data_IF_347479219363
#
_entry.id   IF_347479219363
#
_cell.length_a   1.000
_cell.length_b   1.000
_cell.length_c   1.000
_cell.angle_alpha   90.00
_cell.angle_beta   90.00
_cell.angle_gamma   90.00
#
_symmetry.space_group_name_H-M   'P 1'
#
loop_
_entity.id
_entity.type
_entity.pdbx_description
1 polymer ?
#
# COMPACT_ATOMS: atom_id res chain seq x y z
N UNK A 1 17.58 -1.31 -5.29
CA UNK A 1 19.05 -0.70 -4.98
C UNK A 1 19.17 -1.22 -3.75
N UNK A 2 18.51 -0.56 -2.87
CA UNK A 2 17.90 -0.51 -1.44
C UNK A 2 17.89 -1.84 -0.68
N UNK A 3 16.26 -2.11 -1.43
CA UNK A 3 16.12 -3.94 -1.12
C UNK A 3 17.38 -4.65 -0.83
N UNK A 4 18.32 -4.77 -2.37
CA UNK A 4 18.99 -5.89 -1.97
C UNK A 4 20.74 -5.70 -1.13
N UNK A 5 20.73 -3.80 -1.47
CA UNK A 5 21.86 -3.85 -0.25
C UNK A 5 21.45 -3.83 1.72
N UNK A 6 20.14 -3.80 1.71
CA UNK A 6 19.45 -3.83 3.41
C UNK A 6 18.77 -5.58 3.74
N UNK A 7 18.48 -6.35 2.38
CA UNK A 7 17.27 -7.55 2.93
C UNK A 7 18.87 -8.34 2.66
N UNK A 8 20.12 -8.99 3.32
CA UNK A 8 20.64 -9.59 2.93
C UNK A 8 20.30 -11.50 2.33
N UNK A 9 18.63 -11.70 2.63
CA UNK A 9 17.93 -12.60 1.56
C UNK A 9 17.57 -12.67 0.43
N UNK A 10 17.93 -11.46 -0.34
CA UNK A 10 17.68 -11.05 -1.58
C UNK A 10 18.66 -11.85 -2.18
N UNK A 11 19.61 -12.32 -1.54
CA UNK A 11 20.37 -13.30 -2.24
C UNK A 11 19.99 -14.40 -2.73
N UNK A 12 18.96 -15.41 -1.60
CA UNK A 12 18.15 -15.94 -2.41
C UNK A 12 17.22 -16.10 -3.94
N UNK A 13 17.00 -14.46 -3.82
CA UNK A 13 16.63 -14.39 -5.67
C UNK A 13 18.00 -14.38 -7.02
N UNK A 14 18.47 -14.89 -6.56
CA UNK A 14 19.87 -15.50 -7.39
C UNK A 14 19.56 -16.56 -8.45
N UNK A 15 19.96 -16.49 -9.30
CA UNK A 15 19.65 -17.54 -10.28
C UNK A 15 20.65 -19.20 -9.77
N UNK A 16 21.76 -18.82 -9.15
CA UNK A 16 22.52 -19.45 -9.20
C UNK A 16 22.18 -19.98 -7.08
N UNK A 17 21.12 -20.86 -7.44
CA UNK A 17 20.64 -21.37 -5.74
C UNK A 17 21.39 -22.05 -5.10
N UNK A 18 23.05 -22.72 -5.03
CA UNK A 18 23.67 -23.73 -4.70
C UNK A 18 23.63 -23.65 -2.99
N UNK A 19 24.11 -24.91 -2.99
CA UNK A 19 24.39 -25.25 -1.42
C UNK A 19 25.51 -24.03 -0.78
N UNK A 20 26.32 -23.29 -1.50
CA UNK A 20 27.23 -22.65 -1.13
C UNK A 20 26.51 -21.47 -0.38
N UNK A 21 25.20 -20.86 -0.43
CA UNK A 21 24.27 -20.17 0.02
C UNK A 21 24.01 -20.36 1.71
N UNK A 22 23.83 -21.71 1.53
CA UNK A 22 23.54 -22.10 2.97
C UNK A 22 24.13 -22.01 3.87
N UNK A 23 24.68 -20.59 4.34
CA UNK A 23 25.48 -20.28 5.29
C UNK A 23 24.73 -20.16 6.80
N UNK A 24 25.43 -20.53 7.86
CA UNK A 24 24.57 -20.22 9.41
C UNK A 24 23.88 -18.78 9.42
N UNK A 25 24.14 -17.54 8.96
CA UNK A 25 23.66 -16.40 9.21
C UNK A 25 22.17 -16.16 8.35
N UNK A 26 22.70 -16.81 6.98
CA UNK A 26 21.69 -17.01 6.18
C UNK A 26 20.07 -17.65 6.78
N UNK A 27 20.65 -18.92 7.59
CA UNK A 27 19.27 -19.38 8.06
C UNK A 27 19.14 -18.68 9.40
N UNK A 28 20.10 -18.15 10.39
CA UNK A 28 19.32 -17.05 11.24
C UNK A 28 18.75 -16.42 10.89
N UNK A 29 18.79 -15.81 9.70
CA UNK A 29 18.13 -14.49 8.99
C UNK A 29 16.98 -14.67 8.64
N UNK A 30 16.61 -16.14 7.89
CA UNK A 30 15.30 -16.76 7.91
C UNK A 30 14.76 -17.07 8.87
N UNK A 31 15.34 -17.74 10.07
CA UNK A 31 14.54 -17.99 10.87
C UNK A 31 13.76 -16.71 11.72
N UNK A 32 14.44 -15.50 11.94
CA UNK A 32 14.27 -13.88 12.32
C UNK A 32 13.10 -13.51 11.38
N UNK A 33 13.00 -13.95 10.41
CA UNK A 33 11.65 -13.41 9.40
C UNK A 33 10.47 -13.32 10.19
N UNK A 34 9.84 -12.46 10.13
CA UNK A 34 8.34 -12.14 10.67
C UNK A 34 6.97 -13.75 10.44
N UNK A 35 7.19 -13.67 8.46
CA UNK A 35 6.40 -14.53 8.16
C UNK A 35 7.51 -15.80 8.27
N UNK A 36 8.55 -16.68 8.49
CA UNK A 36 8.75 -17.89 9.17
C UNK A 36 8.48 -18.07 10.52
N UNK A 37 7.87 -17.07 11.38
CA UNK A 37 7.17 -17.13 12.60
C UNK A 37 5.66 -17.50 12.38
N UNK A 38 5.43 -16.47 11.30
CA UNK A 38 3.45 -17.27 11.09
C UNK A 38 3.35 -18.57 10.65
N UNK A 39 4.39 -18.94 9.39
CA UNK A 39 4.21 -20.26 8.89
C UNK A 39 4.55 -21.12 10.39
N UNK A 40 5.57 -21.20 10.57
CA UNK A 40 5.80 -22.22 12.11
C UNK A 40 4.76 -22.05 12.96
N UNK A 41 3.80 -21.02 13.13
CA UNK A 41 2.71 -20.70 13.96
C UNK A 41 1.09 -21.80 13.36
N UNK A 42 1.48 -21.36 11.87
CA UNK A 42 0.37 -22.33 11.54
C UNK A 42 0.48 -23.92 10.99
N UNK A 43 1.99 -24.61 11.42
CA UNK A 43 2.23 -26.01 11.22
C UNK A 43 2.12 -26.17 12.59
N UNK A 44 1.88 -25.58 13.38
CA UNK A 44 1.89 -26.15 14.64
C UNK A 44 0.22 -26.46 15.17
N UNK A 45 -0.50 -25.33 14.17
CA UNK A 45 -1.79 -25.16 14.24
C UNK A 45 -2.55 -26.33 13.40
N UNK A 46 -1.89 -26.99 12.69
CA UNK A 46 -2.27 -28.05 12.04
C UNK A 46 -1.80 -29.51 12.68
N UNK A 47 -0.96 -29.14 13.64
CA UNK A 47 -0.48 -30.36 14.27
C UNK A 47 1.02 -31.09 13.34
N UNK A 48 1.87 -30.06 13.14
CA UNK A 48 3.22 -30.74 12.18
C UNK A 48 4.36 -30.30 12.88
N UNK A 49 4.27 -30.99 14.09
CA UNK A 49 5.06 -30.39 15.28
C UNK A 49 6.51 -30.80 14.90
N UNK A 50 7.02 -32.10 13.87
CA UNK A 50 8.32 -32.28 13.60
C UNK A 50 9.03 -31.79 12.61
N UNK A 51 7.94 -31.11 12.01
CA UNK A 51 8.12 -30.11 10.76
C UNK A 51 8.63 -28.78 11.25
N UNK A 52 7.96 -28.39 12.19
CA UNK A 52 8.79 -27.40 12.55
C UNK A 52 9.17 -27.11 13.45
N UNK A 53 10.08 -28.24 14.27
CA UNK A 53 11.23 -28.99 14.88
C UNK A 53 12.33 -28.76 14.12
N UNK A 54 12.41 -29.20 12.73
CA UNK A 54 13.10 -29.53 11.59
C UNK A 54 13.34 -28.07 11.14
N UNK A 55 12.35 -27.64 11.00
CA UNK A 55 12.91 -25.77 10.38
C UNK A 55 13.59 -25.13 11.48
N UNK A 56 13.45 -25.25 13.00
CA UNK A 56 14.11 -24.73 13.54
C UNK A 56 15.45 -25.39 14.15
N UNK A 57 15.65 -26.39 13.86
CA UNK A 57 17.00 -27.27 14.06
C UNK A 57 17.96 -27.74 13.02
N UNK A 58 17.33 -27.70 11.60
CA UNK A 58 18.21 -28.39 10.75
C UNK A 58 18.27 -27.32 9.53
N UNK A 59 19.12 -26.95 9.69
CA UNK A 59 19.39 -25.95 8.07
C UNK A 59 19.42 -26.59 7.06
N UNK A 60 19.66 -27.95 6.48
CA UNK A 60 19.68 -28.47 5.41
C UNK A 60 18.04 -27.97 4.88
N UNK A 61 17.37 -28.83 5.91
CA UNK A 61 16.00 -28.56 5.71
C UNK A 61 15.00 -27.58 5.67
N UNK A 62 15.76 -26.48 6.78
CA UNK A 62 14.98 -24.77 6.56
C UNK A 62 15.36 -24.44 4.69
N UNK A 63 16.14 -24.33 4.11
CA UNK A 63 17.32 -23.92 3.30
C UNK A 63 16.23 -24.93 2.03
N UNK A 64 16.36 -25.98 1.93
CA UNK A 64 15.20 -26.38 0.92
C UNK A 64 13.96 -26.17 0.62
N UNK A 65 13.61 -26.17 2.05
CA UNK A 65 11.99 -25.55 2.29
C UNK A 65 12.09 -23.94 1.63
N UNK A 66 12.88 -23.27 2.09
CA UNK A 66 12.86 -21.76 1.86
C UNK A 66 13.13 -21.85 0.44
N UNK A 67 13.53 -22.78 -0.31
CA UNK A 67 13.76 -22.53 -1.74
C UNK A 67 12.69 -22.98 -2.61
N UNK A 68 11.83 -23.92 -2.26
CA UNK A 68 10.73 -24.45 -2.53
C UNK A 68 9.04 -23.46 -2.66
N UNK A 69 9.03 -23.16 -1.43
CA UNK A 69 8.74 -21.79 -0.36
C UNK A 69 8.37 -20.56 -1.39
N UNK A 70 10.18 -20.03 -1.87
CA UNK A 70 10.30 -18.99 -2.80
C UNK A 70 9.79 -19.28 -4.04
N UNK A 71 9.61 -19.98 -4.46
CA UNK A 71 9.11 -20.46 -5.79
C UNK A 71 7.90 -20.31 -6.09
N UNK A 72 7.49 -21.49 -4.71
CA UNK A 72 5.64 -21.17 -5.03
C UNK A 72 5.49 -19.75 -4.64
N UNK A 73 6.19 -18.88 -4.05
CA UNK A 73 5.72 -17.71 -4.29
C UNK A 73 5.82 -16.68 -5.20
N UNK A 74 7.00 -16.65 -6.08
CA UNK A 74 7.19 -16.36 -6.97
C UNK A 74 6.35 -16.54 -8.24
N UNK A 75 5.48 -17.97 -8.34
CA UNK A 75 4.69 -17.83 -9.11
C UNK A 75 3.31 -17.74 -8.43
N UNK A 76 2.91 -17.38 -7.14
CA UNK A 76 1.59 -16.88 -6.79
C UNK A 76 1.89 -15.30 -7.33
N UNK A 77 2.87 -14.84 -7.47
CA UNK A 77 3.21 -13.31 -7.57
C UNK A 77 2.91 -12.76 -9.26
N UNK A 78 3.28 -14.04 -10.00
CA UNK A 78 3.11 -14.42 -11.22
C UNK A 78 1.27 -13.77 -11.57
N UNK A 79 0.52 -15.49 -11.22
CA UNK A 79 -0.68 -15.79 -11.17
C UNK A 79 -1.53 -14.39 -10.95
N UNK A 80 -1.16 -13.69 -9.82
CA UNK A 80 -1.84 -12.46 -9.14
C UNK A 80 -1.70 -11.35 -10.32
N UNK A 81 -0.82 -11.23 -11.07
CA UNK A 81 -0.19 -10.18 -12.15
C UNK A 81 -1.21 -10.68 -13.26
N UNK A 82 -1.29 -11.73 -13.54
CA UNK A 82 -2.17 -12.57 -14.78
C UNK A 82 -3.35 -12.17 -14.19
N UNK A 83 -3.92 -12.34 -13.43
CA UNK A 83 -5.28 -12.42 -12.59
C UNK A 83 -5.65 -11.11 -13.16
N UNK A 84 -4.59 -9.60 -12.45
CA UNK A 84 -4.70 -8.44 -12.27
C UNK A 84 -4.96 -7.92 -14.46
N UNK A 85 -4.06 -8.37 -15.13
CA UNK A 85 -4.05 -8.08 -16.75
C UNK A 85 -5.42 -8.65 -16.71
N UNK A 86 -5.95 -9.97 -16.97
CA UNK A 86 -7.10 -10.24 -17.24
C UNK A 86 -8.20 -9.53 -16.93
N UNK A 87 -8.31 -9.01 -15.66
CA UNK A 87 -9.41 -8.17 -15.20
C UNK A 87 -9.37 -7.33 -15.67
N UNK A 88 -8.02 -6.45 -16.26
CA UNK A 88 -8.07 -5.07 -17.16
C UNK A 88 -8.18 -5.21 -18.42
N UNK A 89 -7.86 -6.82 -19.03
CA UNK A 89 -8.89 -6.69 -20.50
C UNK A 89 -10.27 -7.19 -20.72
N UNK A 90 -10.47 -7.75 -19.58
CA UNK A 90 -12.51 -8.43 -19.06
C UNK A 90 -12.81 -6.92 -19.26
N UNK A 91 -12.30 -6.20 -18.43
CA UNK A 91 -13.04 -4.48 -18.48
C UNK A 91 -13.01 -3.74 -19.79
N UNK A 92 -12.38 -3.94 -20.12
CA UNK A 92 -12.25 -3.25 -21.82
C UNK A 92 -12.82 -3.99 -22.61
N UNK A 93 -13.12 -5.67 -22.48
CA UNK A 93 -14.10 -6.18 -23.37
C UNK A 93 -15.19 -6.10 -22.95
N UNK A 94 -15.67 -5.91 -21.66
CA UNK A 94 -16.76 -5.04 -21.14
C UNK A 94 -17.66 -3.75 -21.55
N UNK A 95 -16.78 -3.01 -21.84
CA UNK A 95 -16.84 -1.37 -22.25
C UNK A 95 -17.04 -0.78 -21.11
N UNK A 96 -16.46 -1.51 -19.68
CA UNK A 96 -16.53 -0.01 -18.57
C UNK A 96 -15.81 1.29 -18.74
N UNK A 97 -16.81 1.76 -18.21
CA UNK A 97 -16.60 3.60 -18.84
C UNK A 97 -15.29 4.48 -17.82
N UNK A 98 -15.21 3.56 -16.18
CA UNK A 98 -14.40 3.80 -15.94
C UNK A 98 -12.76 2.93 -16.20
N UNK A 99 -12.01 3.71 -16.85
CA UNK A 99 -10.48 3.41 -17.19
C UNK A 99 -9.84 3.21 -15.97
N UNK A 100 -9.22 2.01 -15.59
CA UNK A 100 -8.90 1.56 -14.46
C UNK A 100 -7.25 1.15 -14.97
N UNK A 101 -6.29 2.18 -14.32
CA UNK A 101 -5.11 1.74 -14.40
C UNK A 101 -4.75 0.53 -14.08
N UNK A 102 -3.63 -0.08 -14.85
CA UNK A 102 -2.92 -1.68 -14.24
C UNK A 102 -2.09 -1.26 -13.02
N UNK A 103 -1.44 0.07 -13.14
CA UNK A 103 -0.77 0.46 -11.73
C UNK A 103 -2.31 0.02 -10.43
N UNK A 104 -3.35 0.77 -10.70
CA UNK A 104 -4.24 1.13 -9.44
C UNK A 104 -4.60 -0.45 -8.87
N UNK A 105 -5.05 -1.18 -9.83
CA UNK A 105 -5.71 -2.83 -10.07
C UNK A 105 -4.22 -3.41 -9.67
N UNK A 106 -2.76 -3.35 -9.67
CA UNK A 106 -1.74 -4.19 -9.08
C UNK A 106 -1.54 -3.53 -7.78
N UNK A 107 -2.09 -2.20 -7.62
CA UNK A 107 -2.00 -1.91 -5.79
C UNK A 107 -3.02 -2.59 -5.15
N UNK A 108 -4.15 -2.53 -5.64
CA UNK A 108 -4.83 -3.08 -5.13
C UNK A 108 -4.99 -5.14 -4.96
N UNK A 109 -4.07 -5.69 -5.67
CA UNK A 109 -3.92 -6.86 -5.74
C UNK A 109 -2.97 -6.96 -4.98
N UNK A 110 -2.01 -6.39 -4.48
CA UNK A 110 -0.94 -6.42 -3.88
C UNK A 110 -1.27 -6.23 -2.38
N UNK A 111 -1.99 -5.65 -2.10
CA UNK A 111 -2.95 -5.49 -1.10
C UNK A 111 -4.13 -6.55 -0.16
N UNK A 112 -4.47 -6.98 -1.51
CA UNK A 112 -5.28 -8.41 -1.26
C UNK A 112 -6.74 -7.95 -1.21
N UNK A 113 -7.41 -6.32 -1.96
CA UNK A 113 -8.20 -5.67 -1.68
C UNK A 113 -9.04 -6.04 -3.27
N UNK A 114 -8.31 -6.31 -4.41
CA UNK A 114 -8.86 -6.32 -5.33
C UNK A 114 -9.96 -7.10 -5.67
N UNK A 115 -10.03 -8.53 -5.28
CA UNK A 115 -10.95 -9.43 -5.81
C UNK A 115 -12.18 -8.95 -4.44
N UNK A 116 -12.50 -8.23 -3.15
CA UNK A 116 -13.70 -7.17 -2.58
C UNK A 116 -13.72 -5.82 -3.65
N UNK A 117 -13.24 -5.38 -4.46
CA UNK A 117 -13.35 -3.86 -5.14
C UNK A 117 -14.31 -3.82 -5.70
N UNK A 118 -15.05 -2.97 -5.95
CA UNK A 118 -15.94 -2.27 -7.26
C UNK A 118 -15.66 -2.62 -8.21
N UNK A 119 -14.39 -2.56 -8.62
CA UNK A 119 -13.82 -2.74 -10.00
C UNK A 119 -14.14 -4.16 -10.76
N UNK A 120 -13.86 -5.21 -9.21
CA UNK A 120 -14.48 -7.03 -9.74
C UNK A 120 -15.89 -6.86 -9.70
N UNK A 121 -16.17 -6.41 -8.97
CA UNK A 121 -17.49 -6.48 -8.81
C UNK A 121 -18.59 -6.11 -10.16
N UNK A 122 -18.11 -4.55 -10.57
CA UNK A 122 -18.92 -3.75 -11.43
C UNK A 122 -18.95 -4.98 -12.56
N UNK A 123 -17.59 -5.36 -12.63
CA UNK A 123 -17.24 -6.41 -13.92
C UNK A 123 -17.84 -7.84 -14.14
N UNK A 124 -18.45 -8.43 -12.96
CA UNK A 124 -19.44 -9.53 -12.84
C UNK A 124 -20.45 -9.03 -12.56
N UNK A 125 -21.10 -7.74 -12.62
CA UNK A 125 -22.21 -7.58 -12.79
C UNK A 125 -22.55 -7.07 -14.07
N UNK A 126 -22.08 -6.77 -14.72
CA UNK A 126 -21.94 -6.86 -16.39
C UNK A 126 -21.95 -7.69 -16.95
N UNK A 127 -21.00 -9.09 -16.54
CA UNK A 127 -20.94 -10.26 -16.90
C UNK A 127 -22.18 -11.06 -16.96
N UNK A 128 -22.86 -10.83 -16.06
CA UNK A 128 -24.55 -11.90 -15.47
C UNK A 128 -25.47 -11.05 -17.01
N UNK A 129 -25.20 -10.00 -17.23
CA UNK A 129 -26.09 -9.13 -18.01
C UNK A 129 -25.78 -9.56 -19.83
N UNK A 130 -24.91 -10.42 -20.29
CA UNK A 130 -24.00 -10.28 -21.59
C UNK A 130 -25.37 -11.26 -22.21
N UNK A 131 -25.28 -10.77 -23.41
CA UNK A 131 -25.56 -12.15 -23.97
C UNK A 131 -24.79 -12.84 -24.75
N UNK A 132 -25.54 -14.34 -25.69
CA UNK A 132 -24.58 -15.25 -25.78
C UNK A 132 -23.49 -15.11 -26.81
N UNK A 133 -23.46 -13.70 -27.91
CA UNK A 133 -22.97 -13.69 -28.34
C UNK A 133 -21.48 -12.96 -28.19
N UNK A 134 -22.12 -12.10 -27.37
CA UNK A 134 -20.78 -11.36 -26.09
C UNK A 134 -20.10 -12.82 -25.31
N UNK A 135 -20.71 -13.39 -24.47
CA UNK A 135 -20.16 -14.46 -23.94
C UNK A 135 -19.41 -14.99 -24.36
N UNK A 136 -19.45 -15.70 -25.70
CA UNK A 136 -18.81 -16.20 -26.56
C UNK A 136 -17.49 -15.77 -26.69
N UNK A 137 -17.15 -14.46 -27.09
CA UNK A 137 -16.26 -14.07 -26.99
C UNK A 137 -15.49 -13.22 -25.51
N UNK A 138 -16.61 -13.57 -24.54
CA UNK A 138 -15.62 -13.03 -23.34
C UNK A 138 -14.92 -14.55 -22.77
N UNK A 139 -15.53 -15.55 -23.03
CA UNK A 139 -15.02 -17.13 -23.17
C UNK A 139 -13.72 -17.13 -23.57
N UNK A 140 -13.61 -16.53 -24.93
CA UNK A 140 -12.43 -16.54 -25.90
C UNK A 140 -11.12 -15.95 -24.86
N UNK A 141 -11.14 -15.73 -24.41
CA UNK A 141 -10.30 -14.14 -23.81
C UNK A 141 -10.08 -14.27 -22.49
N UNK A 142 -10.57 -15.67 -21.66
CA UNK A 142 -10.45 -16.47 -20.44
C UNK A 142 -8.95 -16.53 -19.77
N UNK A 143 -8.22 -16.79 -18.62
CA UNK A 143 -7.01 -17.03 -18.63
C UNK A 143 -6.76 -18.33 -18.68
N UNK A 144 -5.61 -19.07 -19.01
CA UNK A 144 -5.50 -20.28 -18.96
C UNK A 144 -5.87 -21.21 -18.24
N UNK A 145 -5.68 -20.55 -16.33
CA UNK A 145 -5.81 -21.31 -14.95
C UNK A 145 -7.33 -21.77 -15.50
N UNK A 146 -8.00 -20.88 -15.90
CA UNK A 146 -9.65 -21.00 -16.09
C UNK A 146 -9.80 -21.99 -17.32
N UNK A 147 -9.09 -21.66 -18.46
CA UNK A 147 -9.74 -22.76 -19.43
C UNK A 147 -8.86 -24.25 -19.43
N UNK A 148 -8.17 -24.45 -18.62
CA UNK A 148 -7.81 -26.15 -18.83
C UNK A 148 -8.47 -26.54 -17.32
N UNK A 149 -9.76 -25.97 -16.37
CA UNK A 149 -10.40 -26.76 -15.76
C UNK A 149 -11.82 -27.33 -16.16
N UNK A 150 -11.92 -28.62 -15.60
CA UNK A 150 -12.42 -29.67 -15.85
C UNK A 150 -14.01 -29.19 -16.06
N UNK A 151 -14.60 -28.64 -15.24
CA UNK A 151 -15.72 -28.20 -15.03
C UNK A 151 -15.82 -27.02 -16.24
N UNK A 152 -14.70 -25.82 -16.59
CA UNK A 152 -15.11 -25.26 -17.55
C UNK A 152 -15.40 -25.78 -18.96
N UNK A 153 -14.54 -26.98 -19.24
CA UNK A 153 -14.91 -27.59 -20.33
C UNK A 153 -16.10 -28.21 -20.86
N UNK A 154 -16.41 -28.82 -19.33
CA UNK A 154 -17.54 -29.01 -19.42
C UNK A 154 -19.09 -27.90 -19.58
N UNK A 155 -18.89 -26.65 -19.00
CA UNK A 155 -19.76 -25.67 -19.31
C UNK A 155 -19.87 -25.43 -20.55
N UNK A 156 -18.68 -25.06 -21.14
CA UNK A 156 -18.41 -24.59 -23.02
C UNK A 156 -18.80 -25.87 -23.38
N UNK A 157 -18.86 -27.19 -23.43
CA UNK A 157 -19.68 -27.86 -24.18
C UNK A 157 -20.81 -28.22 -23.76
N UNK A 158 -21.53 -27.52 -22.77
CA UNK A 158 -22.71 -26.91 -22.87
C UNK A 158 -23.31 -25.93 -23.69
N UNK A 159 -22.64 -24.80 -23.09
CA UNK A 159 -23.17 -23.65 -23.71
C UNK A 159 -23.04 -24.06 -26.16
N UNK A 160 -22.42 -24.41 -25.91
CA UNK A 160 -22.08 -25.17 -27.51
C UNK A 160 -23.29 -25.62 -27.78
N UNK A 161 -23.60 -26.63 -27.35
CA UNK A 161 -24.71 -27.47 -27.45
C UNK A 161 -25.84 -26.77 -27.49
N UNK A 162 -26.72 -25.93 -26.50
CA UNK A 162 -27.13 -24.68 -26.18
C UNK A 162 -27.12 -23.66 -27.67
N UNK A 163 -26.06 -23.12 -27.78
CA UNK A 163 -25.88 -22.69 -29.15
C UNK A 163 -26.61 -23.49 -30.85
N UNK A 164 -26.47 -24.44 -30.92
CA UNK A 164 -26.54 -25.11 -32.06
C UNK A 164 -28.08 -26.02 -31.78
N UNK A 165 -29.23 -25.90 -30.55
CA UNK A 165 -30.05 -26.30 -30.32
C UNK A 165 -30.96 -24.94 -30.19
N UNK A 166 -30.41 -23.91 -30.52
CA UNK A 166 -31.22 -22.60 -30.33
C UNK A 166 -31.78 -22.16 -31.72
N UNK A 167 -32.63 -22.58 -32.25
CA UNK A 167 -33.41 -21.97 -33.56
C UNK A 167 -33.44 -20.14 -34.12
N UNK A 168 -32.75 -19.81 -32.98
CA UNK A 168 -33.67 -18.39 -32.72
C UNK A 168 -32.47 -17.21 -33.90
N UNK A 169 -33.21 -16.12 -34.10
CA UNK A 169 -32.13 -15.20 -34.79
C UNK A 169 -31.52 -14.11 -33.68
N UNK A 170 -31.88 -13.80 -32.69
CA UNK A 170 -31.92 -13.18 -31.44
C UNK A 170 -30.94 -13.92 -30.71
N UNK A 171 -30.05 -13.57 -30.19
CA UNK A 171 -28.78 -14.24 -29.16
C UNK A 171 -29.44 -14.11 -27.86
N UNK A 172 -29.47 -15.54 -27.37
CA UNK A 172 -29.59 -15.63 -25.72
C UNK A 172 -29.12 -14.34 -24.58
N UNK A 173 -30.48 -14.34 -23.92
CA UNK A 173 -30.23 -13.35 -22.96
C UNK A 173 -30.27 -14.26 -21.36
N UNK A 174 -30.06 -13.77 -20.58
CA UNK A 174 -30.19 -13.90 -19.15
C UNK A 174 -30.88 -13.05 -18.49
N UNK A 175 -31.81 -13.82 -17.36
CA UNK A 175 -32.73 -13.09 -16.29
C UNK A 175 -32.22 -12.13 -15.81
N UNK A 176 -30.77 -11.91 -15.80
CA UNK A 176 -30.26 -10.70 -15.31
C UNK A 176 -30.65 -9.21 -16.14
N UNK A 177 -30.60 -9.59 -17.53
CA UNK A 177 -30.66 -8.92 -18.81
C UNK A 177 -31.93 -7.70 -18.11
N UNK A 178 -32.22 -6.77 -18.25
CA UNK A 178 -33.45 -5.42 -18.11
C UNK A 178 -34.37 -5.58 -19.50
N UNK A 179 -33.16 -6.04 -20.33
CA UNK A 179 -34.44 -5.90 -21.83
C UNK A 179 -35.32 -7.18 -21.80
N UNK A 180 -34.93 -8.52 -20.92
CA UNK A 180 -35.54 -9.70 -20.66
C UNK A 180 -36.73 -9.14 -19.79
N UNK A 181 -37.27 -7.62 -18.98
CA UNK A 181 -38.13 -7.72 -18.28
C UNK A 181 -39.62 -7.41 -19.76
N UNK A 182 -40.74 -7.14 -19.30
CA UNK A 182 -42.01 -6.91 -19.91
C UNK A 182 -42.28 -5.94 -18.74
N UNK A 183 -42.58 -4.93 -19.89
CA UNK A 183 -43.84 -3.69 -19.43
C UNK A 183 -45.18 -3.69 -19.66
N UNK A 184 -45.80 -4.70 -19.24
CA UNK A 184 -47.23 -4.61 -18.33
C UNK A 184 -47.32 -3.17 -18.61
N UNK A 185 -48.36 -2.83 -19.60
CA UNK A 185 -49.09 -1.42 -19.41
C UNK A 185 -50.78 -1.95 -18.88
N UNK A 186 -51.29 -1.52 -17.50
CA UNK A 186 -52.60 -2.04 -17.40
C UNK A 186 -52.96 -0.70 -17.06
N UNK A 187 -54.13 -0.53 -17.83
CA UNK A 187 -54.77 0.80 -17.64
C UNK A 187 -55.76 0.61 -16.77
N UNK A 188 -56.07 1.47 -15.53
CA UNK A 188 -56.75 1.44 -14.17
C UNK A 188 -57.47 2.50 -14.30
N UNK A 189 -59.06 2.67 -14.44
CA UNK A 189 -59.70 4.58 -14.06
C UNK A 189 -58.72 5.37 -14.90
N UNK A 190 -58.30 5.24 -16.39
CA UNK A 190 -58.07 6.49 -16.86
C UNK A 190 -56.34 6.93 -16.70
N UNK A 191 -55.57 6.14 -15.62
CA UNK A 191 -54.36 6.04 -15.07
C UNK A 191 -53.47 5.04 -15.55
N UNK A 192 -52.38 5.36 -16.08
CA UNK A 192 -52.03 4.23 -17.18
C UNK A 192 -50.82 3.49 -15.75
N UNK A 193 -50.78 2.19 -15.39
CA UNK A 193 -49.75 1.88 -14.42
C UNK A 193 -48.99 1.00 -14.78
N UNK A 194 -47.59 1.45 -15.48
CA UNK A 194 -46.55 0.62 -15.89
C UNK A 194 -46.31 -0.41 -15.09
N UNK A 195 -46.48 -1.66 -15.12
CA UNK A 195 -45.64 -2.85 -14.14
C UNK A 195 -44.48 -3.59 -14.53
N UNK A 196 -43.59 -3.47 -14.87
CA UNK A 196 -42.63 -4.50 -15.19
C UNK A 196 -42.69 -5.55 -14.44
N UNK A 197 -42.92 -6.33 -15.37
CA UNK A 197 -43.06 -8.02 -15.22
C UNK A 197 -41.96 -8.65 -15.67
N UNK A 198 -41.46 -9.86 -15.17
CA UNK A 198 -40.24 -10.69 -16.04
C UNK A 198 -41.55 -11.61 -17.19
N UNK A 199 -40.23 -11.19 -18.56
CA UNK A 199 -41.45 -12.50 -19.58
C UNK A 199 -41.22 -13.96 -19.10
N UNK A 200 -42.42 -14.07 -19.80
CA UNK A 200 -42.18 -16.13 -19.23
C UNK A 200 -40.93 -16.75 -20.31
N UNK A 201 -39.67 -16.82 -18.99
CA UNK A 201 -38.73 -17.14 -20.14
C UNK A 201 -38.39 -18.38 -20.55
N UNK A 202 -38.26 -18.37 -21.59
CA UNK A 202 -38.28 -19.86 -22.38
C UNK A 202 -37.23 -20.49 -21.76
N UNK A 203 -37.13 -22.17 -22.20
CA UNK A 203 -36.57 -23.04 -21.44
C UNK A 203 -35.07 -22.92 -21.88
N UNK A 204 -35.01 -22.41 -23.06
CA UNK A 204 -33.13 -22.11 -23.41
C UNK A 204 -32.93 -20.84 -22.75
N UNK A 205 -33.71 -19.59 -22.27
CA UNK A 205 -33.35 -18.80 -21.52
C UNK A 205 -32.67 -19.10 -19.99
N UNK A 206 -33.40 -20.08 -19.37
CA UNK A 206 -33.04 -20.42 -18.51
C UNK A 206 -32.17 -21.46 -18.07
N UNK A 207 -31.79 -22.47 -19.21
CA UNK A 207 -30.82 -22.75 -19.24
C UNK A 207 -29.11 -21.84 -19.17
N UNK A 208 -29.31 -21.02 -20.37
CA UNK A 208 -28.38 -19.69 -20.09
C UNK A 208 -27.68 -19.29 -19.08
N UNK A 209 -28.94 -18.73 -18.39
CA UNK A 209 -29.13 -18.42 -17.01
C UNK A 209 -28.17 -19.23 -16.28
N UNK A 210 -28.46 -20.83 -15.95
CA UNK A 210 -27.03 -21.49 -15.46
C UNK A 210 -26.30 -21.49 -16.05
N UNK A 211 -25.60 -21.56 -17.06
CA UNK A 211 -24.88 -21.82 -17.68
C UNK A 211 -23.77 -20.14 -17.27
N UNK A 212 -24.10 -19.37 -17.01
CA UNK A 212 -24.10 -17.86 -16.78
C UNK A 212 -23.57 -18.20 -15.09
N UNK A 213 -24.67 -18.45 -14.72
CA UNK A 213 -24.17 -18.99 -13.04
C UNK A 213 -22.74 -19.79 -12.76
N UNK A 214 -22.95 -21.27 -13.59
CA UNK A 214 -21.95 -21.83 -13.42
C UNK A 214 -20.43 -21.11 -13.97
N UNK A 215 -20.53 -20.10 -14.92
CA UNK A 215 -19.71 -19.42 -15.19
C UNK A 215 -19.10 -18.52 -14.19
N UNK A 216 -19.93 -17.90 -13.65
CA UNK A 216 -19.51 -16.72 -12.28
C UNK A 216 -19.09 -17.27 -11.10
N UNK A 217 -19.37 -18.47 -10.60
CA UNK A 217 -18.59 -19.22 -9.54
C UNK A 217 -17.17 -19.60 -9.60
N UNK A 218 -17.21 -20.38 -10.96
CA UNK A 218 -15.81 -20.59 -11.65
C UNK A 218 -14.74 -19.51 -11.32
N UNK A 219 -15.29 -18.30 -12.15
CA UNK A 219 -14.10 -17.09 -12.32
C UNK A 219 -14.29 -17.03 -10.81
N UNK A 220 -15.46 -16.68 -10.23
CA UNK A 220 -15.13 -16.44 -8.57
C UNK A 220 -14.64 -17.16 -7.59
N UNK A 221 -14.57 -18.53 -7.60
CA UNK A 221 -13.29 -19.24 -7.27
C UNK A 221 -11.77 -19.47 -8.01
N UNK A 222 -11.86 -19.11 -9.11
CA UNK A 222 -10.45 -19.09 -9.55
C UNK A 222 -9.79 -17.49 -8.99
N UNK A 223 -10.67 -16.30 -8.90
CA UNK A 223 -10.10 -15.21 -8.61
C UNK A 223 -9.62 -15.29 -7.07
N UNK A 224 -10.53 -16.02 -5.89
CA UNK A 224 -10.56 -16.38 -4.64
C UNK A 224 -8.97 -17.56 -4.70
N UNK A 225 -8.64 -17.93 -5.56
CA UNK A 225 -7.21 -18.84 -5.39
C UNK A 225 -6.37 -18.58 -5.65
N UNK A 226 -6.22 -17.40 -6.80
CA UNK A 226 -5.16 -16.72 -7.16
C UNK A 226 -4.60 -15.36 -6.61
N UNK A 227 -5.95 -14.38 -6.20
CA UNK A 227 -5.71 -12.87 -5.30
C UNK A 227 -5.44 -13.31 -3.92
N UNK A 228 -4.70 -14.09 -3.59
CA UNK A 228 -3.68 -13.98 -2.31
C UNK A 228 -3.45 -12.92 -1.79
N UNK A 229 -3.30 -12.45 -0.56
CA UNK A 229 -2.81 -11.86 0.21
C UNK A 229 -0.75 -12.36 -0.02
N UNK A 230 -0.14 -11.56 -0.77
CA UNK A 230 1.11 -11.72 -0.63
C UNK A 230 1.96 -11.65 0.45
N UNK A 231 1.30 -10.88 1.38
CA UNK A 231 1.80 -10.59 3.03
C UNK A 231 1.61 -11.77 3.92
N UNK A 232 0.69 -12.67 3.60
CA UNK A 232 0.61 -14.09 3.82
C UNK A 232 1.24 -15.32 3.37
N UNK A 233 2.57 -15.25 2.71
CA UNK A 233 3.22 -15.98 1.93
C UNK A 233 4.91 -15.97 2.76
N UNK A 234 4.81 -17.05 3.42
CA UNK A 234 6.57 -17.38 3.75
C UNK A 234 7.34 -16.70 3.08
N UNK A 235 8.65 -16.18 3.66
CA UNK A 235 9.57 -15.44 2.33
C UNK A 235 8.94 -14.00 1.67
N UNK A 236 7.89 -13.81 1.93
CA UNK A 236 7.48 -12.70 1.23
C UNK A 236 7.99 -11.36 1.67
N UNK A 237 8.91 -11.03 2.84
CA UNK A 237 9.86 -9.94 2.53
C UNK A 237 11.23 -10.14 2.04
N UNK A 238 11.66 -11.12 1.13
CA UNK A 238 12.56 -11.48 0.09
C UNK A 238 12.09 -10.85 -1.41
N UNK A 239 11.45 -10.42 -1.44
CA UNK A 239 10.71 -9.95 -2.54
C UNK A 239 10.06 -8.93 -2.20
N UNK A 240 9.49 -8.77 -1.07
CA UNK A 240 8.88 -7.18 -0.89
C UNK A 240 9.83 -6.00 -0.27
N UNK A 241 9.89 -4.74 -0.83
CA UNK A 241 10.42 -3.78 -0.08
C UNK A 241 9.62 -3.31 0.58
N UNK A 242 9.51 -3.20 2.20
CA UNK A 242 8.87 -2.37 3.32
C UNK A 242 10.01 -1.32 3.30
N UNK A 243 10.31 -0.11 2.49
CA UNK A 243 10.88 0.73 3.12
C UNK A 243 10.29 2.20 3.15
N UNK A 244 8.80 2.59 3.13
CA UNK A 244 8.41 3.86 2.82
C UNK A 244 9.11 5.10 3.12
N UNK A 245 9.33 5.25 4.65
CA UNK A 245 9.64 6.20 5.33
C UNK A 245 11.12 6.52 4.59
N UNK A 246 12.27 5.51 4.73
CA UNK A 246 13.30 5.97 4.65
C UNK A 246 13.66 6.15 2.84
N UNK A 247 13.12 5.75 2.08
CA UNK A 247 13.05 6.36 0.71
C UNK A 247 11.98 6.97 0.54
N UNK A 248 11.10 7.41 0.96
CA UNK A 248 10.24 8.95 0.93
C UNK A 248 11.59 10.11 1.62
N UNK A 249 12.11 10.22 2.34
CA UNK A 249 13.04 11.02 3.20
C UNK A 249 13.88 11.15 2.04
N UNK A 250 14.56 10.22 1.30
CA UNK A 250 15.55 10.19 0.42
C UNK A 250 15.06 10.76 -0.60
N UNK A 251 14.37 10.39 -1.47
CA UNK A 251 13.72 10.83 -2.77
C UNK A 251 12.72 12.38 -2.55
N UNK A 252 11.68 12.60 -1.62
CA UNK A 252 11.33 13.93 -1.02
C UNK A 252 11.86 14.45 -0.02
N UNK A 253 12.76 14.99 0.26
CA UNK A 253 13.58 15.70 1.34
C UNK A 253 12.93 16.87 2.22
N UNK A 254 13.05 16.53 3.21
CA UNK A 254 11.89 17.99 3.97
C UNK A 254 13.02 19.03 5.00
N UNK A 255 14.54 19.51 4.23
CA UNK A 255 15.54 20.24 4.63
C UNK A 255 14.75 21.29 5.99
N UNK A 256 13.91 21.90 5.29
CA UNK A 256 12.81 22.67 5.96
C UNK A 256 12.33 21.72 7.28
N UNK A 257 11.73 21.32 7.29
CA UNK A 257 11.03 20.54 8.46
C UNK A 257 12.21 20.11 9.65
N UNK A 258 13.43 19.77 8.55
CA UNK A 258 14.27 18.43 9.56
C UNK A 258 14.75 19.82 10.12
N UNK A 259 15.60 20.67 9.76
CA UNK A 259 16.17 22.36 10.73
C UNK A 259 15.28 22.56 11.53
N UNK A 260 14.20 22.95 11.57
CA UNK A 260 12.85 23.80 12.14
C UNK A 260 12.65 22.57 13.40
N UNK A 261 12.56 21.25 13.27
CA UNK A 261 12.17 20.45 14.05
C UNK A 261 13.76 20.18 14.98
N UNK A 262 15.03 20.47 14.21
CA UNK A 262 16.01 20.49 15.72
C UNK A 262 16.31 21.77 16.02
N UNK A 263 15.88 22.67 15.47
CA UNK A 263 15.73 23.93 16.82
C UNK A 263 14.88 23.79 17.15
N UNK A 264 13.29 23.47 16.98
CA UNK A 264 12.50 23.04 17.95
C UNK A 264 12.77 22.15 19.43
N UNK A 265 13.06 20.90 18.71
CA UNK A 265 13.62 20.15 19.77
C UNK A 265 14.80 19.19 19.75
N UNK A 266 15.67 20.08 19.95
CA UNK A 266 17.42 19.37 19.78
C UNK A 266 17.36 18.17 20.53
N UNK A 267 16.42 18.03 21.61
CA UNK A 267 17.15 16.32 22.41
C UNK A 267 16.18 15.14 21.48
N UNK A 268 15.28 15.53 20.44
CA UNK A 268 15.21 14.37 19.64
C UNK A 268 16.21 14.06 18.92
N UNK A 269 17.39 14.78 18.78
CA UNK A 269 18.85 14.56 17.92
C UNK A 269 19.89 13.99 18.84
N UNK A 270 19.98 14.73 19.94
CA UNK A 270 20.83 14.96 20.82
C UNK A 270 20.45 13.72 21.74
N UNK A 271 21.28 13.06 22.09
CA UNK A 271 21.31 12.28 23.20
C UNK A 271 21.42 12.79 24.60
N UNK A 272 20.50 13.08 25.54
CA UNK A 272 21.04 13.96 26.26
C UNK A 272 20.37 13.12 27.48
N UNK A 273 21.51 13.17 28.62
CA UNK A 273 21.30 12.25 30.01
C UNK A 273 19.74 13.17 31.08
N UNK A 274 19.16 13.42 30.56
CA UNK A 274 18.24 14.23 31.63
C UNK A 274 16.80 13.67 31.21
N UNK A 275 16.51 13.05 32.26
CA UNK A 275 15.25 12.09 32.38
C UNK A 275 13.97 13.22 32.61
N UNK A 276 13.95 14.03 32.46
CA UNK A 276 12.90 14.68 32.72
C UNK A 276 12.48 15.78 31.14
N UNK A 277 11.25 14.60 30.78
CA UNK A 277 10.69 15.53 29.08
C UNK A 277 10.09 16.79 29.28
N UNK A 278 10.71 17.79 30.10
CA UNK A 278 9.84 19.25 30.56
C UNK A 278 10.59 19.77 28.59
N UNK A 279 9.32 20.86 28.29
CA UNK A 279 9.08 21.19 27.22
C UNK A 279 9.64 23.06 28.12
N UNK A 280 10.64 23.23 28.29
CA UNK A 280 11.11 24.02 28.75
C UNK A 280 12.34 24.51 28.38
N UNK A 281 12.39 25.89 27.90
CA UNK A 281 13.95 26.62 27.54
C UNK A 281 14.60 26.01 28.82
N UNK A 282 15.70 25.66 28.15
CA UNK A 282 16.48 25.46 29.29
C UNK A 282 18.25 25.68 29.00
N UNK A 283 19.29 26.47 29.93
CA UNK A 283 20.27 26.58 29.23
C UNK A 283 21.51 25.25 28.99
N UNK A 284 20.63 23.94 28.86
CA UNK A 284 21.09 23.01 28.36
C UNK A 284 21.23 22.39 27.29
N UNK A 285 20.10 22.96 26.43
CA UNK A 285 19.90 23.48 24.75
C UNK A 285 21.22 24.25 24.44
N UNK A 286 20.80 23.57 22.87
CA UNK A 286 22.47 24.74 22.21
C UNK A 286 21.81 25.93 22.04
N UNK A 287 22.54 26.65 22.29
CA UNK A 287 22.35 28.55 22.25
C UNK A 287 21.29 28.61 21.06
N UNK A 288 21.58 28.30 19.46
CA UNK A 288 21.02 28.27 18.38
C UNK A 288 19.51 27.98 18.59
N UNK A 289 19.45 26.24 19.51
CA UNK A 289 18.20 26.13 19.44
C UNK A 289 17.28 27.14 20.56
N UNK A 290 17.65 27.75 21.52
CA UNK A 290 17.18 28.17 22.88
C UNK A 290 16.83 29.73 21.73
N UNK A 291 17.54 30.64 20.97
CA UNK A 291 17.22 31.84 19.88
C UNK A 291 16.44 31.49 18.88
N UNK A 292 16.34 30.15 18.74
CA UNK A 292 15.04 30.00 17.67
C UNK A 292 14.15 29.66 18.49
N UNK A 293 13.78 28.76 19.42
CA UNK A 293 12.24 29.21 20.28
C UNK A 293 11.89 30.31 20.57
N UNK A 294 13.09 31.32 21.09
CA UNK A 294 12.32 32.80 21.53
C UNK A 294 12.14 34.04 20.22
N UNK A 295 12.22 33.16 19.48
CA UNK A 295 12.53 33.89 18.07
C UNK A 295 11.15 33.62 17.66
N UNK A 296 10.61 32.19 17.92
CA UNK A 296 9.38 31.73 17.64
C UNK A 296 8.23 32.58 18.31
N UNK A 297 8.40 32.77 19.61
CA UNK A 297 7.53 33.54 20.14
C UNK A 297 7.11 35.20 19.83
N UNK A 298 8.26 35.39 19.09
CA UNK A 298 8.01 37.04 19.13
C UNK A 298 7.91 37.65 17.72
N UNK A 299 7.86 38.74 17.81
CA UNK A 299 6.69 39.03 16.79
C UNK A 299 7.41 39.42 15.22
N UNK A 300 6.86 40.05 13.75
CA UNK A 300 7.46 39.87 13.01
C UNK A 300 9.08 40.87 13.44
N UNK A 301 8.33 41.71 13.66
CA UNK A 301 9.78 42.86 13.74
C UNK A 301 10.43 42.70 15.24
N UNK A 302 11.48 42.17 15.74
CA UNK A 302 11.71 42.11 17.29
C UNK A 302 13.02 42.96 17.45
N UNK A 303 13.12 43.82 18.58
CA UNK A 303 14.25 44.12 19.39
C UNK A 303 14.75 43.54 19.51
N UNK A 304 16.21 43.42 19.36
CA UNK A 304 17.59 43.14 19.79
C UNK A 304 17.71 42.89 20.80
N UNK A 305 17.98 43.99 22.01
CA UNK A 305 17.86 43.79 23.19
C UNK A 305 16.81 43.63 23.87
N UNK A 306 15.66 43.45 23.79
CA UNK A 306 14.52 42.22 24.19
C UNK A 306 14.64 40.83 24.23
N UNK A 307 15.19 40.67 22.53
CA UNK A 307 15.27 39.17 22.85
C UNK A 307 16.80 38.87 23.62
N UNK A 308 17.83 39.32 23.60
CA UNK A 308 19.00 39.32 23.96
C UNK A 308 18.65 39.21 25.95
N UNK A 309 17.55 40.17 26.61
CA UNK A 309 17.48 40.31 27.82
C UNK A 309 16.75 38.62 28.20
N UNK A 310 15.93 38.38 27.06
CA UNK A 310 15.43 37.01 27.26
C UNK A 310 16.44 36.16 27.33
N UNK A 311 16.77 35.96 26.13
CA UNK A 311 17.78 35.03 26.34
C UNK A 311 18.86 34.78 27.51
N UNK A 312 19.26 35.70 27.92
CA UNK A 312 20.31 35.65 28.72
C UNK A 312 19.86 35.56 30.37
N UNK A 313 18.55 35.72 30.48
CA UNK A 313 17.46 35.23 31.81
C UNK A 313 17.47 34.06 31.91
N UNK A 314 17.66 32.90 30.75
CA UNK A 314 17.56 31.67 30.46
C UNK A 314 18.67 30.93 31.17
N UNK A 315 20.10 31.68 30.68
CA UNK A 315 21.51 31.30 31.48
C UNK A 315 21.47 31.85 32.74
N UNK A 316 21.06 32.95 32.98
CA UNK A 316 20.72 33.33 34.83
C UNK A 316 20.17 32.35 35.66
N UNK A 317 18.60 31.94 35.12
CA UNK A 317 17.89 31.17 36.24
C UNK A 317 19.01 29.53 36.17
N UNK A 318 19.62 29.34 35.23
CA UNK A 318 20.00 27.72 35.86
C UNK A 318 21.12 27.98 36.27
N UNK A 319 22.69 29.03 35.80
CA UNK A 319 24.15 29.26 36.35
C UNK A 319 23.79 29.77 37.41
N UNK A 320 22.93 30.96 38.28
CA UNK A 320 23.24 31.78 39.03
C UNK A 320 24.44 32.72 39.08
N UNK A 321 24.91 32.75 39.77
CA UNK A 321 25.99 33.91 40.21
C UNK A 321 27.71 33.01 39.09
N UNK A 322 27.44 32.20 38.68
CA UNK A 322 28.40 31.99 38.13
C UNK A 322 28.65 31.95 36.63
N UNK A 323 27.16 32.63 35.70
CA UNK A 323 26.86 33.23 34.85
C UNK A 323 28.06 33.76 34.48
N UNK A 324 28.70 34.01 33.23
CA UNK A 324 29.03 34.82 32.59
C UNK A 324 28.78 35.44 31.78
N UNK A 325 28.15 36.55 31.73
CA UNK A 325 27.53 37.64 30.78
C UNK A 325 28.19 37.36 29.20
N UNK A 326 29.30 37.97 29.71
CA UNK A 326 30.43 37.98 28.42
C UNK A 326 30.73 37.07 27.01
N UNK A 327 30.58 35.40 27.86
CA UNK A 327 30.34 34.07 27.25
C UNK A 327 28.97 33.65 26.58
N UNK A 328 27.97 34.51 27.32
CA UNK A 328 26.86 34.22 26.79
C UNK A 328 26.48 35.07 25.82
N UNK A 329 26.82 36.40 25.83
CA UNK A 329 26.65 37.47 24.94
C UNK A 329 27.45 36.80 23.52
N UNK A 330 28.42 36.46 23.63
CA UNK A 330 29.48 35.42 22.23
C UNK A 330 28.32 34.47 22.03
N UNK A 331 27.82 33.87 22.44
CA UNK A 331 27.18 32.65 22.36
C UNK A 331 25.90 33.23 21.28
N UNK A 332 24.93 34.18 22.18
CA UNK A 332 23.98 35.08 21.47
C UNK A 332 23.87 35.30 20.15
N UNK A 333 25.54 35.91 20.16
CA UNK A 333 25.89 36.76 19.35
C UNK A 333 25.95 36.13 17.53
N UNK A 334 26.91 34.43 18.28
CA UNK A 334 27.12 33.22 17.15
C UNK A 334 25.23 32.58 16.76
N UNK A 335 24.57 32.39 18.08
CA UNK A 335 23.45 31.97 17.38
C UNK A 335 22.79 32.62 16.69
N UNK A 336 22.69 34.30 16.91
CA UNK A 336 22.00 35.06 15.82
C UNK A 336 22.76 35.16 14.51
N UNK A 337 24.20 34.98 14.14
CA UNK A 337 24.81 34.68 12.99
C UNK A 337 24.31 33.52 12.32
N UNK A 338 24.10 32.57 12.70
CA UNK A 338 23.16 30.98 12.63
C UNK A 338 22.12 31.24 12.00
N UNK A 339 21.22 32.13 12.70
CA UNK A 339 19.88 32.22 12.43
C UNK A 339 20.15 33.07 10.96
N UNK A 340 20.82 34.04 11.24
CA UNK A 340 21.18 34.87 9.91
C UNK A 340 21.62 33.98 8.78
N UNK A 341 22.18 33.11 8.76
CA UNK A 341 22.93 32.17 7.82
C UNK A 341 21.37 31.53 7.14
N UNK A 342 20.76 30.60 8.12
CA UNK A 342 19.74 30.32 7.78
C UNK A 342 18.34 30.73 7.17
N UNK A 343 18.86 32.15 7.04
CA UNK A 343 17.89 33.01 6.12
C UNK A 343 16.54 33.35 6.74
N UNK A 344 16.39 32.88 8.09
CA UNK A 344 15.36 33.12 9.23
C UNK A 344 15.25 34.61 9.44
N UNK A 345 16.56 34.89 10.15
CA UNK A 345 17.01 36.59 10.29
C UNK A 345 16.80 37.78 9.56
N UNK A 346 16.56 38.84 9.16
CA UNK A 346 16.91 39.75 8.70
C UNK A 346 17.59 40.79 9.40
N UNK A 347 18.26 41.72 9.11
CA UNK A 347 18.77 43.24 9.26
C UNK A 347 17.53 44.28 8.80
N UNK A 348 16.77 44.35 9.68
CA UNK A 348 15.25 45.65 9.66
C UNK A 348 15.93 46.93 8.96
N UNK A 349 15.46 47.23 8.12
CA UNK A 349 16.04 49.23 7.74
C UNK A 349 14.35 49.37 8.61
N UNK A 350 14.11 49.71 9.14
CA UNK A 350 12.37 49.97 8.94
C UNK A 350 12.62 50.85 10.33
N UNK A 351 13.59 49.73 11.12
CA UNK A 351 13.67 50.58 13.00
C UNK A 351 15.01 50.11 13.32
N UNK A 352 15.68 50.69 13.92
CA UNK A 352 17.49 50.67 14.23
C UNK A 352 17.30 49.58 15.73
N UNK A 353 17.99 49.25 15.73
CA UNK A 353 18.39 47.97 16.62
C UNK A 353 16.84 46.84 16.83
N UNK A 354 16.60 47.08 15.37
CA UNK A 354 15.93 45.65 15.03
C UNK A 354 15.99 44.57 14.07
N UNK A 355 16.05 43.39 14.36
CA UNK A 355 15.74 41.84 13.07
C UNK A 355 14.35 41.69 13.02
N UNK A 356 14.22 41.59 11.82
CA UNK A 356 12.87 41.45 11.15
C UNK A 356 13.19 39.57 10.80
N UNK A 357 11.72 38.98 11.24
CA UNK A 357 11.54 37.60 10.53
C UNK A 357 11.62 37.39 9.42
N UNK A 358 12.66 36.68 8.61
CA UNK A 358 12.25 36.65 7.31
C UNK A 358 11.11 35.49 7.01
N UNK A 359 10.04 35.26 6.21
CA UNK A 359 9.38 34.00 5.84
C UNK A 359 10.51 33.45 5.06
N UNK A 360 10.52 32.11 5.53
CA UNK A 360 11.80 31.23 5.00
C UNK A 360 11.42 31.15 3.60
N UNK A 361 12.46 32.32 2.39
CA UNK A 361 12.12 32.09 1.21
C UNK A 361 13.25 31.02 0.68
N UNK A 362 12.86 29.99 0.92
CA UNK A 362 13.59 28.81 -0.06
C UNK A 362 14.44 27.77 0.97
N UNK A 363 14.04 26.30 0.96
CA UNK A 363 14.93 24.99 -0.04
C UNK A 363 13.70 24.80 -0.95
#
# INVERSE_FOLDING_TARGET
MTHFFANPLSVLLADDRSAKLRTPPVCEAIRNLPSFRKYSEHLLDEGLYDQTRRLLNDDEFLFEESLRNLDYGQQKMRDIFQAVKWIQTSRRALDLTKRTDISELSIRALSGELQNSSSVEDMFKILKTLDSARLSDFMGNLPEGVIRREDFQELKRDFDVLLQEYPGVEPLRSEYDGRQSVVATTVVQQRVKLNKGKAKATKQSVEYTRIMDRLYVLLEEYLAGDLLRPQDLFLHEVFFIDMKNPLKETFTPRPRFAIERALSTPFDYLLSASDTAETKLSAKQPATAILYQLYLESGSLVNVNDIWQAFYTIFESEQGDKCNERMVMALFYRALSELKAFGMVKSSRKKIDHVAKSAWVGL
#
